data_IF_343142760456
#
_entry.id   IF_343142760456
#
_cell.length_a   1.000
_cell.length_b   1.000
_cell.length_c   1.000
_cell.angle_alpha   90.00
_cell.angle_beta   90.00
_cell.angle_gamma   90.00
#
_symmetry.space_group_name_H-M   'P 1'
#
loop_
_entity.id
_entity.type
_entity.pdbx_description
1 polymer ?
#
# COMPACT_ATOMS: atom_id res chain seq x y z
N UNK A 1 10.24 -0.17 -3.64
CA UNK A 1 10.94 -0.61 -2.40
C UNK A 1 9.28 0.18 -1.42
N UNK A 2 8.78 -0.90 -0.85
CA UNK A 2 7.99 -0.46 -0.28
C UNK A 2 7.92 -1.40 1.75
N UNK A 3 7.49 -0.17 2.14
CA UNK A 3 7.27 -0.50 3.45
C UNK A 3 6.22 0.09 4.54
N UNK A 4 5.71 -0.79 5.59
CA UNK A 4 4.01 -0.79 6.23
C UNK A 4 4.71 -0.29 7.67
N UNK A 5 4.06 -0.24 8.06
CA UNK A 5 4.17 0.43 9.83
C UNK A 5 2.45 0.76 10.28
N UNK A 6 2.08 0.36 11.78
CA UNK A 6 1.04 0.27 12.32
C UNK A 6 1.10 1.64 12.92
N UNK A 7 -0.05 2.95 13.13
CA UNK A 7 -0.12 3.52 13.96
C UNK A 7 -1.02 3.31 15.16
N UNK A 8 -0.20 3.40 16.57
CA UNK A 8 -0.63 3.43 17.80
C UNK A 8 -1.14 4.79 18.39
N UNK A 9 -1.40 5.75 17.15
CA UNK A 9 -1.86 7.14 17.87
C UNK A 9 -3.57 7.27 18.45
N UNK A 10 -3.96 6.99 19.53
CA UNK A 10 -4.75 7.56 20.14
C UNK A 10 -6.05 8.43 19.27
N UNK A 11 -7.26 8.23 18.90
CA UNK A 11 -8.19 8.54 18.37
C UNK A 11 -8.24 9.02 16.59
N UNK A 12 -6.76 8.37 16.00
CA UNK A 12 -6.71 8.29 15.10
C UNK A 12 -7.57 7.05 13.89
N UNK A 13 -7.74 7.63 12.87
CA UNK A 13 -8.64 6.59 11.80
C UNK A 13 -7.82 6.04 11.33
N UNK A 14 -6.83 6.13 10.95
CA UNK A 14 -5.70 5.73 10.35
C UNK A 14 -4.76 4.67 11.19
N UNK A 15 -4.83 3.09 10.98
CA UNK A 15 -4.32 2.61 11.57
C UNK A 15 -3.33 1.84 11.15
N UNK A 16 -2.65 1.73 10.29
CA UNK A 16 -1.75 1.27 9.53
C UNK A 16 -1.37 2.61 8.31
N UNK A 17 0.25 2.45 7.90
CA UNK A 17 0.74 3.30 6.62
C UNK A 17 1.25 2.37 5.98
N UNK A 18 1.33 2.67 4.69
CA UNK A 18 2.15 2.10 3.94
C UNK A 18 2.80 2.80 2.73
N UNK A 19 4.31 2.90 2.94
CA UNK A 19 5.21 3.78 1.92
C UNK A 19 5.21 3.00 0.55
N UNK A 20 5.05 3.40 -1.09
CA UNK A 20 5.89 3.08 -1.93
C UNK A 20 6.40 3.83 -2.75
N UNK A 21 7.79 3.48 -3.13
CA UNK A 21 8.68 4.44 -3.52
C UNK A 21 9.12 3.67 -4.90
N UNK A 22 8.93 4.36 -6.11
CA UNK A 22 9.29 4.19 -7.26
C UNK A 22 10.71 4.62 -7.93
N UNK A 23 11.29 3.77 -9.07
CA UNK A 23 12.47 4.34 -9.32
C UNK A 23 12.21 5.61 -9.73
N UNK A 24 10.68 6.28 -10.10
CA UNK A 24 10.47 7.61 -10.72
C UNK A 24 10.61 8.87 -9.93
N UNK A 25 11.40 8.50 -8.61
CA UNK A 25 11.21 9.53 -7.55
C UNK A 25 9.89 10.40 -7.13
N UNK A 26 8.96 9.45 -7.29
CA UNK A 26 7.30 10.12 -6.41
C UNK A 26 7.61 8.52 -5.11
N UNK A 27 7.25 9.14 -4.30
CA UNK A 27 6.97 7.98 -2.84
C UNK A 27 5.04 8.49 -2.57
N UNK A 28 4.29 7.06 -2.92
CA UNK A 28 3.17 7.01 -2.16
C UNK A 28 3.28 7.20 -0.66
N UNK A 29 2.22 7.26 -0.40
CA UNK A 29 2.05 6.49 1.33
C UNK A 29 0.17 6.86 1.16
N UNK A 30 0.28 5.43 1.50
CA UNK A 30 -1.00 4.85 1.65
C UNK A 30 -1.91 4.84 3.18
N UNK A 31 -2.58 5.27 3.80
CA UNK A 31 -3.39 5.45 4.68
C UNK A 31 -4.71 4.21 4.43
N UNK A 32 -5.02 3.53 5.26
CA UNK A 32 -5.74 2.04 5.88
C UNK A 32 -6.33 2.21 7.21
N UNK A 33 -7.27 1.67 6.97
CA UNK A 33 -8.56 1.84 8.60
C UNK A 33 -8.55 0.72 9.15
N UNK A 34 -7.47 -0.45 8.63
CA UNK A 34 -7.74 -1.57 9.02
C UNK A 34 -5.86 -2.05 9.74
N UNK A 35 -6.18 -3.11 9.91
CA UNK A 35 -4.27 -3.55 10.65
C UNK A 35 -4.22 -4.80 9.67
N UNK A 36 -5.28 -5.34 9.21
CA UNK A 36 -4.99 -6.69 7.90
C UNK A 36 -5.03 -5.75 6.77
N UNK A 37 -4.23 -6.75 5.94
CA UNK A 37 -4.14 -6.63 4.40
C UNK A 37 -5.55 -5.69 3.17
N UNK A 38 -5.52 -5.08 2.76
CA UNK A 38 -6.38 -4.64 1.84
C UNK A 38 -6.44 -3.26 1.18
N UNK A 39 -7.18 -2.88 0.93
CA UNK A 39 -7.46 -1.95 0.06
C UNK A 39 -7.18 -0.17 0.75
N UNK A 40 -6.24 0.20 0.06
CA UNK A 40 -6.22 1.79 0.80
C UNK A 40 -7.37 2.58 1.14
N UNK A 41 -7.61 3.50 2.07
CA UNK A 41 -8.29 4.47 2.34
C UNK A 41 -8.50 6.00 1.89
N UNK A 42 -7.07 6.49 1.82
CA UNK A 42 -6.45 7.18 1.21
C UNK A 42 -5.18 7.23 0.20
N UNK A 43 -4.97 8.03 0.11
CA UNK A 43 -3.09 8.23 -0.88
C UNK A 43 -2.58 9.67 -0.97
N UNK A 44 -1.52 9.57 -0.33
CA UNK A 44 -0.74 10.97 -0.94
C UNK A 44 0.54 10.71 -1.53
N UNK A 45 1.20 11.92 -2.56
CA UNK A 45 1.93 11.18 -2.97
C UNK A 45 3.12 12.53 -2.56
N UNK A 46 4.78 12.22 -2.57
CA UNK A 46 5.72 13.17 -2.50
C UNK A 46 6.64 13.03 -3.12
N UNK A 47 7.38 13.97 -3.20
CA UNK A 47 9.11 13.95 -3.57
C UNK A 47 10.22 13.39 -3.50
N UNK A 48 9.92 12.59 -2.11
CA UNK A 48 10.74 12.06 -1.51
C UNK A 48 10.60 11.10 -0.42
N UNK A 49 11.25 9.98 -0.10
CA UNK A 49 10.70 9.72 1.44
C UNK A 49 11.16 10.30 2.71
N UNK A 50 11.94 11.34 2.73
CA UNK A 50 12.34 11.87 4.04
C UNK A 50 10.85 12.78 4.16
N UNK A 51 10.21 13.54 3.18
CA UNK A 51 9.34 14.29 3.43
C UNK A 51 8.21 13.17 4.05
N UNK A 52 8.32 11.79 3.63
CA UNK A 52 7.17 10.94 3.51
C UNK A 52 7.10 10.65 4.87
N UNK A 53 8.62 10.19 5.61
CA UNK A 53 8.36 9.62 6.56
C UNK A 53 8.69 10.40 7.67
N UNK A 54 8.82 12.51 7.56
CA UNK A 54 8.44 13.70 8.21
C UNK A 54 6.77 13.40 8.69
N UNK A 55 6.11 13.62 7.46
CA UNK A 55 4.86 13.37 7.31
C UNK A 55 4.52 12.82 8.10
N UNK A 56 4.79 11.44 8.14
CA UNK A 56 4.04 10.09 8.68
C UNK A 56 4.71 10.07 10.62
N UNK A 57 5.73 10.39 10.79
CA UNK A 57 5.74 10.91 12.38
C UNK A 57 5.28 12.08 12.74
N UNK A 58 4.94 13.40 11.86
CA UNK A 58 4.57 14.63 12.51
C UNK A 58 3.17 13.93 12.46
N UNK A 59 2.31 13.43 11.69
CA UNK A 59 0.91 13.17 11.84
C UNK A 59 0.35 12.13 12.71
N UNK A 60 1.36 10.82 12.51
CA UNK A 60 1.03 9.30 12.79
C UNK A 60 1.80 9.09 13.94
N UNK A 61 2.44 9.58 14.33
CA UNK A 61 3.60 9.49 15.36
C UNK A 61 4.23 7.82 15.22
N UNK A 62 4.40 7.58 13.67
CA UNK A 62 4.99 6.35 13.05
C UNK A 62 7.03 6.87 12.97
N UNK A 63 7.74 6.17 14.12
CA UNK A 63 8.82 6.46 13.91
C UNK A 63 9.59 5.39 12.87
N UNK A 64 10.76 5.58 12.01
CA UNK A 64 11.91 5.41 11.69
C UNK A 64 11.55 3.16 12.00
N UNK A 65 11.91 3.37 13.06
CA UNK A 65 12.34 1.81 13.31
C UNK A 65 10.85 0.97 13.21
N UNK A 66 9.78 1.94 13.25
CA UNK A 66 8.32 1.17 12.97
C UNK A 66 8.29 0.45 11.49
N UNK A 67 8.97 0.80 10.97
CA UNK A 67 8.77 0.40 9.29
C UNK A 67 9.16 -1.36 9.10
N UNK A 68 8.34 -1.83 8.60
CA UNK A 68 8.93 -3.02 8.00
C UNK A 68 9.02 -2.92 6.78
N UNK A 69 10.00 -4.08 5.97
CA UNK A 69 10.04 -4.03 4.72
C UNK A 69 9.02 -5.23 4.08
N UNK A 70 8.44 -4.83 2.94
CA UNK A 70 7.22 -5.75 2.17
C UNK A 70 7.64 -6.48 0.64
N UNK A 71 7.37 -6.89 0.31
CA UNK A 71 7.65 -7.08 -1.40
C UNK A 71 7.03 -6.03 -1.93
N UNK A 72 7.83 -5.96 -3.23
CA UNK A 72 7.17 -5.02 -4.22
C UNK A 72 5.93 -5.62 -4.63
N UNK A 73 5.13 -4.99 -5.44
CA UNK A 73 3.68 -5.76 -5.70
C UNK A 73 4.14 -6.62 -7.62
N UNK A 74 3.83 -7.30 -7.48
CA UNK A 74 4.10 -7.96 -9.10
C UNK A 74 3.92 -7.11 -10.23
N UNK A 75 3.81 -7.66 -11.52
CA UNK A 75 3.15 -6.67 -12.51
C UNK A 75 1.98 -7.12 -12.86
N UNK A 76 1.47 -5.56 -12.69
CA UNK A 76 -0.08 -5.22 -12.97
C UNK A 76 -0.78 -5.55 -11.71
N UNK A 77 -0.26 -5.80 -10.18
CA UNK A 77 -0.69 -5.45 -9.36
C UNK A 77 -1.34 -4.09 -8.88
N UNK A 78 -2.01 -3.60 -8.26
CA UNK A 78 -2.18 -2.81 -7.60
C UNK A 78 -1.43 -2.38 -6.45
N UNK A 79 -0.80 -1.59 -5.99
CA UNK A 79 0.09 -1.37 -5.29
C UNK A 79 -0.02 -1.16 -4.06
N UNK A 80 -0.98 -0.74 -3.56
CA UNK A 80 -1.79 -0.12 -2.00
C UNK A 80 -2.09 -1.76 -1.53
N UNK A 81 -2.01 -2.85 -1.96
CA UNK A 81 -2.30 -4.23 -1.47
C UNK A 81 -0.76 -5.18 -1.10
N UNK A 82 -0.81 -5.42 -0.18
CA UNK A 82 0.61 -6.22 0.48
C UNK A 82 0.45 -7.48 -0.04
N UNK A 83 -0.13 -8.23 -0.25
CA UNK A 83 -0.64 -9.25 -1.22
C UNK A 83 -1.04 -9.09 -2.54
N UNK A 84 -0.75 -10.22 -3.54
CA UNK A 84 -0.92 -10.03 -4.85
C UNK A 84 -2.40 -9.60 -5.19
N UNK A 85 -2.90 -8.09 -5.38
CA UNK A 85 -3.99 -7.79 -6.21
C UNK A 85 -4.27 -7.10 -7.28
N UNK A 86 -4.99 -7.48 -8.54
CA UNK A 86 -5.12 -6.83 -9.36
C UNK A 86 -6.50 -6.67 -10.28
N UNK A 87 -7.03 -5.77 -10.84
CA UNK A 87 -7.81 -5.56 -11.71
C UNK A 87 -8.20 -7.06 -12.32
N UNK A 88 -9.21 -7.58 -12.52
CA UNK A 88 -9.70 -9.18 -13.38
C UNK A 88 -9.49 -8.77 -14.91
N UNK A 89 -8.74 -9.78 -15.48
CA UNK A 89 -8.36 -9.21 -16.86
C UNK A 89 -7.44 -8.27 -16.99
N UNK A 90 -6.62 -7.54 -16.40
CA UNK A 90 -5.91 -7.08 -16.67
C UNK A 90 -4.50 -7.51 -17.14
N UNK A 91 -4.26 -8.60 -16.66
CA UNK A 91 -2.98 -9.21 -17.48
C UNK A 91 -3.33 -9.37 -19.16
N UNK A 92 -4.62 -9.79 -19.51
CA UNK A 92 -4.85 -9.92 -20.97
C UNK A 92 -5.15 -8.83 -21.42
N UNK A 93 -4.86 -7.32 -21.23
CA UNK A 93 -5.98 -6.28 -21.98
C UNK A 93 -7.09 -6.16 -21.90
N UNK A 94 -7.83 -6.80 -21.16
CA UNK A 94 -9.08 -6.43 -20.95
C UNK A 94 -9.70 -6.41 -19.16
N UNK A 95 -9.12 -5.25 -18.98
CA UNK A 95 -9.54 -5.01 -17.33
C UNK A 95 -10.99 -4.90 -17.37
N UNK A 96 -11.84 -5.60 -15.93
CA UNK A 96 -12.96 -5.26 -15.75
C UNK A 96 -13.00 -4.26 -14.48
N UNK A 97 -13.10 -3.28 -14.53
CA UNK A 97 -13.21 -2.55 -13.07
C UNK A 97 -13.98 -3.07 -12.56
N UNK A 98 -13.78 -2.86 -11.48
CA UNK A 98 -14.23 -2.95 -10.22
C UNK A 98 -14.55 -4.71 -9.72
N UNK A 99 -14.08 -5.29 -10.27
CA UNK A 99 -13.83 -6.87 -10.45
C UNK A 99 -12.17 -7.21 -9.89
N UNK A 100 -11.77 -7.84 -8.98
CA UNK A 100 -10.50 -7.94 -8.09
C UNK A 100 -10.20 -9.29 -8.27
N UNK A 101 -9.40 -9.74 -7.92
CA UNK A 101 -8.12 -11.18 -7.48
C UNK A 101 -7.52 -10.90 -7.42
N UNK A 102 -7.47 -12.27 -6.56
CA UNK A 102 -6.03 -12.27 -5.63
C UNK A 102 -5.32 -13.73 -6.05
N UNK A 103 -4.31 -13.85 -5.60
CA UNK A 103 -3.19 -14.72 -6.16
C UNK A 103 -3.38 -16.02 -4.82
N UNK A 104 -3.73 -17.20 -4.81
CA UNK A 104 -4.00 -18.05 -3.81
C UNK A 104 -3.32 -19.33 -4.49
N UNK A 105 -2.32 -19.98 -3.55
CA UNK A 105 -1.76 -21.01 -4.48
C UNK A 105 -1.05 -21.28 -5.61
N UNK A 106 -0.63 -20.12 -6.30
CA UNK A 106 -0.02 -20.14 -7.86
C UNK A 106 -1.63 -19.59 -8.79
N UNK A 107 -2.91 -19.27 -8.17
CA UNK A 107 -4.31 -19.58 -9.07
C UNK A 107 -4.59 -18.13 -8.58
N UNK A 108 -5.30 -17.46 -9.39
CA UNK A 108 -5.58 -16.29 -9.43
C UNK A 108 -6.97 -16.22 -9.26
N UNK A 109 -7.93 -15.77 -7.80
CA UNK A 109 -9.41 -15.52 -7.45
C UNK A 109 -9.66 -14.32 -7.28
N UNK A 110 -11.41 -14.43 -7.77
CA UNK A 110 -12.07 -12.94 -7.88
C UNK A 110 -12.49 -13.30 -5.99
N UNK A 111 -11.90 -11.92 -5.35
CA UNK A 111 -12.63 -11.68 -4.33
C UNK A 111 -13.27 -10.07 -3.80
#
# INVERSE_FOLDING_TARGET
>A
MRKVADVFKDNESTLRLMVYSTSGQEVYLFGYINHEDGSSDWEKTFRNLELTYEYAQKQYGVERVDWNTVPDPLEGCLPDWINPVRVKGQAFGKPEPGKLETLENGEWKEI
#
